data_IF_487601490337
#
_entry.id   IF_487601490337
#
_cell.length_a   1.000
_cell.length_b   1.000
_cell.length_c   1.000
_cell.angle_alpha   90.00
_cell.angle_beta   90.00
_cell.angle_gamma   90.00
#
_symmetry.space_group_name_H-M   'P 1'
#
loop_
_entity.id
_entity.type
_entity.pdbx_description
1 polymer ?
#
# COMPACT_ATOMS: atom_id res chain seq x y z
N UNK A 1 15.70 7.62 21.48
CA UNK A 1 15.33 6.42 20.67
C UNK A 1 15.57 7.91 19.10
N UNK A 2 16.42 7.13 18.22
CA UNK A 2 16.36 7.91 16.85
C UNK A 2 15.20 7.95 16.61
N UNK A 3 14.88 9.13 16.47
CA UNK A 3 13.84 9.42 15.40
C UNK A 3 14.54 9.35 13.44
N UNK A 4 14.25 8.67 12.94
CA UNK A 4 14.82 7.75 11.44
C UNK A 4 13.83 9.26 10.97
N UNK A 5 15.00 9.27 10.10
CA UNK A 5 14.69 10.55 8.89
C UNK A 5 13.44 9.93 8.00
N UNK A 6 12.26 10.43 8.09
CA UNK A 6 11.08 10.29 7.38
C UNK A 6 11.93 10.92 5.48
N UNK A 7 12.65 10.39 5.05
CA UNK A 7 13.01 10.29 3.67
C UNK A 7 11.84 10.42 2.70
N UNK A 8 12.39 11.54 2.21
CA UNK A 8 10.94 12.47 1.18
C UNK A 8 10.46 11.64 0.41
N UNK A 9 9.92 10.44 0.70
CA UNK A 9 9.30 9.31 0.06
C UNK A 9 7.53 10.34 -0.43
N UNK A 10 7.53 10.52 -1.68
CA UNK A 10 6.44 11.04 -2.70
C UNK A 10 5.08 10.88 -2.09
N UNK A 11 3.82 11.54 -2.02
CA UNK A 11 2.71 11.40 -1.17
C UNK A 11 2.61 9.85 -2.47
N UNK A 12 1.96 9.02 -1.29
CA UNK A 12 1.23 7.90 -1.90
C UNK A 12 -0.50 7.95 -2.80
N UNK A 13 -0.80 8.44 -3.51
CA UNK A 13 -1.85 8.74 -4.07
C UNK A 13 -2.51 8.06 -5.27
N UNK A 14 -3.85 8.21 -5.42
CA UNK A 14 -4.36 7.17 -6.91
C UNK A 14 -3.20 7.95 -8.19
N UNK A 15 -2.97 6.97 -8.46
CA UNK A 15 -1.67 7.00 -9.93
C UNK A 15 -0.28 6.60 -9.79
N UNK A 16 -0.22 6.57 -8.04
CA UNK A 16 1.64 6.86 -7.72
C UNK A 16 1.86 5.88 -8.07
N UNK A 17 3.35 5.38 -8.49
CA UNK A 17 3.63 4.05 -8.56
C UNK A 17 4.62 3.57 -6.85
N UNK A 18 4.09 1.97 -6.55
CA UNK A 18 4.51 1.93 -5.49
C UNK A 18 4.95 0.53 -5.32
N UNK A 19 5.48 -0.11 -4.25
CA UNK A 19 6.02 -1.27 -3.71
C UNK A 19 5.24 -1.75 -2.39
N UNK A 20 4.36 -2.95 -2.69
CA UNK A 20 3.61 -3.05 -1.77
C UNK A 20 4.05 -4.71 -1.27
N UNK A 21 3.97 -5.14 0.02
CA UNK A 21 3.92 -6.24 0.77
C UNK A 21 2.80 -6.81 0.26
N UNK A 22 2.38 -7.70 -0.96
CA UNK A 22 0.96 -8.47 -0.68
C UNK A 22 0.91 -9.76 0.38
N UNK A 23 -0.50 -9.77 1.21
CA UNK A 23 -0.02 -10.57 2.39
C UNK A 23 -0.39 -11.95 2.07
N UNK A 24 0.47 -13.01 2.17
CA UNK A 24 0.00 -13.96 1.95
C UNK A 24 1.73 -15.53 1.79
N UNK A 25 1.74 -16.51 1.88
CA UNK A 25 3.07 -17.36 2.16
C UNK A 25 4.24 -16.63 1.10
N UNK A 26 3.72 -15.62 0.50
CA UNK A 26 5.52 -14.60 -0.72
C UNK A 26 5.46 -13.80 0.13
N UNK A 27 6.51 -13.43 1.19
CA UNK A 27 7.05 -12.18 1.63
C UNK A 27 7.77 -11.08 0.65
N UNK A 28 7.15 -11.62 -0.52
CA UNK A 28 7.96 -10.75 -1.97
C UNK A 28 7.28 -9.80 -1.67
N UNK A 29 7.90 -8.55 -2.27
CA UNK A 29 7.32 -7.40 -2.39
C UNK A 29 7.12 -7.01 -3.93
N UNK A 30 6.33 -6.77 -4.13
CA UNK A 30 5.78 -6.58 -5.95
C UNK A 30 5.78 -4.66 -6.12
N UNK A 31 5.97 -4.78 -7.20
CA UNK A 31 5.53 -3.12 -8.21
C UNK A 31 3.98 -3.14 -8.61
N UNK A 32 3.23 -1.96 -8.14
CA UNK A 32 2.07 -1.69 -8.67
C UNK A 32 1.96 -0.50 -9.01
N UNK A 33 0.70 0.13 -8.93
CA UNK A 33 0.39 1.74 -9.06
C UNK A 33 -1.28 1.51 -8.33
N UNK A 34 -1.65 2.54 -7.30
CA UNK A 34 -2.59 3.05 -6.62
C UNK A 34 -3.22 3.32 -7.29
N UNK A 35 -4.84 2.07 -7.33
CA UNK A 35 -5.86 2.42 -7.65
C UNK A 35 -7.01 3.24 -6.88
N UNK A 36 -7.01 3.61 -5.64
CA UNK A 36 -7.62 4.28 -4.85
C UNK A 36 -7.18 4.51 -3.66
N UNK A 37 -8.04 5.82 -2.83
CA UNK A 37 -7.49 5.75 -1.56
C UNK A 37 -8.39 5.72 -0.76
N UNK A 38 -8.95 4.69 0.04
CA UNK A 38 -10.17 4.24 0.95
C UNK A 38 -10.00 4.87 2.57
N UNK A 39 -9.32 6.09 2.78
CA UNK A 39 -8.93 6.45 3.71
C UNK A 39 -10.00 6.69 5.25
N UNK A 40 -11.39 7.08 4.40
CA UNK A 40 -12.63 7.47 4.52
C UNK A 40 -13.40 6.49 5.16
N UNK A 41 -13.19 4.64 4.53
CA UNK A 41 -13.10 4.14 5.09
C UNK A 41 -12.26 2.83 5.91
N UNK A 42 -11.57 3.44 5.84
CA UNK A 42 -10.55 2.24 7.02
C UNK A 42 -10.50 2.50 7.99
N UNK A 43 -10.76 1.22 9.23
CA UNK A 43 -10.65 1.17 10.09
C UNK A 43 -12.19 1.10 10.74
N UNK A 44 -13.15 1.58 9.45
CA UNK A 44 -14.82 1.03 10.00
C UNK A 44 -14.99 -0.22 9.74
N UNK A 45 -15.13 -0.83 10.97
CA UNK A 45 -15.34 -2.56 11.20
C UNK A 45 -17.03 -2.58 10.56
N UNK A 46 -17.49 -3.14 9.77
CA UNK A 46 -18.56 -3.15 9.00
C UNK A 46 -19.36 -4.96 10.01
N UNK A 47 -18.88 -4.67 11.33
CA UNK A 47 -19.19 -5.87 12.13
C UNK A 47 -18.29 -6.89 11.64
N UNK A 48 -17.37 -6.99 11.19
CA UNK A 48 -16.41 -8.31 10.92
C UNK A 48 -14.77 -7.84 11.33
N UNK A 49 -14.39 -7.59 12.19
CA UNK A 49 -13.01 -7.83 12.67
C UNK A 49 -12.27 -8.80 12.53
N UNK A 50 -12.75 -9.99 10.90
CA UNK A 50 -11.85 -10.53 10.26
C UNK A 50 -11.46 -9.67 9.20
N UNK A 51 -12.08 -9.05 8.54
CA UNK A 51 -11.80 -8.58 7.16
C UNK A 51 -12.50 -6.63 7.73
N UNK A 52 -11.10 -6.21 7.98
CA UNK A 52 -11.16 -4.95 8.09
C UNK A 52 -11.08 -4.24 6.45
N UNK A 53 -11.26 -3.30 6.48
CA UNK A 53 -11.05 -2.51 4.96
C UNK A 53 -9.81 -1.45 5.06
N UNK A 54 -8.87 -2.00 4.50
CA UNK A 54 -7.81 -1.86 4.18
C UNK A 54 -7.58 -0.43 2.97
N UNK A 55 -7.14 0.66 3.57
CA UNK A 55 -6.79 1.83 2.78
C UNK A 55 -6.89 1.65 1.41
N UNK A 56 -5.23 1.25 0.62
CA UNK A 56 -4.84 1.30 -0.44
C UNK A 56 -5.51 -0.15 -1.35
N UNK A 57 -5.92 0.28 -2.41
CA UNK A 57 -6.01 -0.25 -3.42
C UNK A 57 -4.83 0.00 -4.51
N UNK A 58 -3.85 -1.57 -4.86
CA UNK A 58 -2.99 -1.52 -5.33
C UNK A 58 -3.38 -2.21 -6.56
N UNK A 59 -3.02 -2.19 -8.01
CA UNK A 59 -3.05 -2.70 -9.09
C UNK A 59 -1.56 -3.56 -9.40
N UNK A 60 -0.77 -4.16 -9.30
CA UNK A 60 0.09 -4.87 -9.37
C UNK A 60 0.41 -5.12 -10.87
N UNK A 61 1.67 -5.26 -10.98
CA UNK A 61 2.09 -5.51 -12.16
C UNK A 61 1.74 -6.50 -12.98
N UNK A 62 1.65 -8.00 -12.04
CA UNK A 62 1.26 -9.07 -12.59
C UNK A 62 -0.12 -9.40 -12.68
N UNK A 63 -0.78 -8.19 -12.59
CA UNK A 63 -2.53 -7.76 -13.11
C UNK A 63 -3.02 -8.65 -11.82
N UNK A 64 -3.10 -8.44 -10.38
CA UNK A 64 -3.28 -8.94 -9.47
C UNK A 64 -4.21 -7.59 -8.78
N UNK A 65 -5.27 -7.42 -8.35
CA UNK A 65 -5.64 -6.49 -7.21
C UNK A 65 -5.27 -6.66 -6.00
N UNK A 66 -4.53 -5.85 -5.18
CA UNK A 66 -4.27 -6.50 -3.88
C UNK A 66 -4.42 -5.04 -2.41
N UNK A 67 -4.74 -5.11 -1.76
CA UNK A 67 -5.56 -4.26 -0.90
C UNK A 67 -4.48 -4.12 0.33
N UNK A 68 -3.83 -3.26 1.11
CA UNK A 68 -2.99 -3.25 2.28
C UNK A 68 -3.29 -1.74 2.68
N UNK A 69 -2.66 -1.63 3.69
CA UNK A 69 -2.54 -0.53 4.98
C UNK A 69 -0.91 0.02 4.45
N UNK A 70 -1.36 1.35 5.44
CA UNK A 70 0.25 2.07 5.22
C UNK A 70 1.41 1.71 5.69
N UNK A 71 1.74 0.47 6.22
CA UNK A 71 2.42 -0.24 6.88
C UNK A 71 2.95 -1.14 5.78
N UNK A 72 2.32 -1.53 4.87
CA UNK A 72 2.75 -2.38 3.74
C UNK A 72 2.58 -1.69 2.33
N UNK A 73 2.80 -0.17 2.39
CA UNK A 73 2.78 0.20 1.02
C UNK A 73 4.16 1.31 1.23
N UNK A 74 4.67 1.31 0.15
CA UNK A 74 5.92 2.43 0.04
C UNK A 74 5.89 3.15 -1.42
N UNK A 75 5.93 4.36 -1.54
CA UNK A 75 6.76 4.82 -3.07
C UNK A 75 7.66 4.38 -3.99
N UNK A 76 7.68 4.25 -4.85
CA UNK A 76 8.90 4.37 -5.24
C UNK A 76 9.69 5.58 -5.79
N UNK A 77 10.80 5.42 -5.21
CA UNK A 77 11.57 7.04 -5.89
C UNK A 77 12.09 7.09 -7.15
N UNK A 78 11.90 8.13 -8.04
CA UNK A 78 12.28 8.15 -9.41
C UNK A 78 14.01 8.04 -9.50
N UNK A 79 14.19 6.87 -9.85
CA UNK A 79 15.65 6.19 -9.76
C UNK A 79 16.04 4.59 -9.52
N UNK A 80 14.61 4.37 -9.41
CA UNK A 80 15.06 2.61 -9.30
C UNK A 80 14.27 2.19 -10.14
N UNK A 81 14.53 2.02 -11.37
CA UNK A 81 14.27 1.70 -12.77
C UNK A 81 15.27 1.18 -13.57
#
# INVERSE_FOLDING_TARGET
MADTPKGNRGPIVPGARVRVRAGGARSARVLGVVVDDYDAEAGVSAGHEWAPVRRWAVATDDGTLVFVDDGAIEPVTPGEG
#
